data_IF_759491308951
#
_entry.id   IF_759491308951
#
_cell.length_a   1.000
_cell.length_b   1.000
_cell.length_c   1.000
_cell.angle_alpha   90.00
_cell.angle_beta   90.00
_cell.angle_gamma   90.00
#
_symmetry.space_group_name_H-M   'P 1'
#
loop_
_entity.id
_entity.type
_entity.pdbx_description
1 polymer ?
#
# COMPACT_ATOMS: atom_id res chain seq x y z
N UNK A 1 31.52 -16.01 -25.47
CA UNK A 1 30.42 -15.37 -25.18
C UNK A 1 30.87 -13.94 -24.27
N UNK A 2 31.46 -13.00 -24.71
CA UNK A 2 32.07 -11.99 -24.37
C UNK A 2 30.48 -11.36 -23.19
N UNK A 3 30.65 -11.67 -21.80
CA UNK A 3 29.67 -11.05 -20.85
C UNK A 3 30.03 -9.29 -20.98
N UNK A 4 29.49 -8.67 -21.31
CA UNK A 4 29.61 -6.95 -20.88
C UNK A 4 29.68 -7.00 -19.92
N UNK A 5 30.78 -6.07 -18.97
CA UNK A 5 30.38 -5.63 -17.59
C UNK A 5 29.44 -4.42 -17.24
N UNK A 6 28.53 -4.66 -16.45
CA UNK A 6 27.73 -3.41 -16.81
C UNK A 6 28.65 -2.03 -16.20
N UNK A 7 28.35 -1.61 -16.60
CA UNK A 7 28.77 0.31 -15.71
C UNK A 7 28.75 0.71 -14.61
N UNK A 8 28.97 1.18 -13.50
CA UNK A 8 28.48 1.92 -12.42
C UNK A 8 27.19 1.64 -12.13
N UNK A 9 26.95 2.96 -13.21
CA UNK A 9 25.56 3.46 -13.36
C UNK A 9 24.47 2.68 -13.98
N UNK A 10 24.87 1.54 -14.54
CA UNK A 10 24.31 0.74 -14.69
C UNK A 10 23.76 -0.34 -13.48
N UNK A 11 24.75 -0.63 -12.51
CA UNK A 11 24.07 -1.66 -11.57
C UNK A 11 23.75 -0.36 -10.64
N UNK A 12 24.56 0.80 -10.33
CA UNK A 12 23.44 1.00 -9.48
C UNK A 12 22.07 1.55 -9.58
N UNK A 13 21.65 1.93 -11.04
CA UNK A 13 20.10 1.88 -11.69
C UNK A 13 19.55 0.45 -11.19
N UNK A 14 20.40 -0.61 -11.59
CA UNK A 14 19.95 -2.02 -10.83
C UNK A 14 19.48 -1.92 -9.39
N UNK A 15 20.29 -1.90 -8.88
CA UNK A 15 20.19 -2.26 -7.33
C UNK A 15 18.88 -1.33 -6.66
N UNK A 16 19.20 0.53 -7.30
CA UNK A 16 17.77 0.96 -6.96
C UNK A 16 16.01 0.26 -7.39
N UNK A 17 16.55 -0.16 -9.12
CA UNK A 17 15.26 -1.29 -9.60
C UNK A 17 14.24 -2.25 -8.39
N UNK A 18 15.90 -2.49 -7.37
CA UNK A 18 15.49 -4.00 -7.02
C UNK A 18 14.85 -3.11 -5.73
N UNK A 19 14.53 -2.37 -4.96
CA UNK A 19 14.48 -1.47 -4.31
C UNK A 19 15.51 -1.50 -3.05
N UNK A 20 17.06 -1.36 -2.88
CA UNK A 20 17.98 -1.24 -2.35
C UNK A 20 17.90 0.31 -2.19
N UNK A 21 17.43 1.06 -1.17
CA UNK A 21 17.94 2.29 -0.57
C UNK A 21 18.65 3.10 -0.90
N UNK A 22 19.06 4.37 -1.27
CA UNK A 22 19.87 4.70 -1.87
C UNK A 22 20.88 5.24 -0.63
N UNK A 23 20.60 5.16 0.52
CA UNK A 23 21.71 5.06 1.53
C UNK A 23 22.50 4.20 1.56
N UNK A 24 21.62 2.76 1.51
CA UNK A 24 22.27 1.26 1.28
C UNK A 24 23.66 1.61 -0.01
N UNK A 25 23.13 1.41 -1.40
CA UNK A 25 23.61 1.76 -1.91
C UNK A 25 25.61 3.00 -1.86
N UNK A 26 24.35 3.74 -1.44
CA UNK A 26 26.02 4.47 -0.76
C UNK A 26 26.99 4.18 0.23
N UNK A 27 26.55 3.33 1.09
CA UNK A 27 27.58 2.86 1.90
C UNK A 27 28.01 1.36 1.05
N UNK A 28 27.48 0.96 0.93
CA UNK A 28 28.23 -0.29 -0.42
C UNK A 28 29.11 0.41 -1.25
N UNK A 29 28.81 1.63 -1.60
CA UNK A 29 29.91 2.28 -2.78
C UNK A 29 31.10 2.85 -1.83
N UNK A 30 30.57 3.20 -0.56
CA UNK A 30 31.91 3.88 0.20
C UNK A 30 32.92 2.74 0.79
N UNK A 31 32.10 1.27 1.04
CA UNK A 31 33.02 0.38 1.22
C UNK A 31 34.09 0.08 0.23
N UNK A 32 33.60 0.04 -1.32
CA UNK A 32 34.27 -0.50 -2.11
C UNK A 32 35.57 0.41 -2.51
N UNK A 33 35.27 2.21 -2.10
CA UNK A 33 36.15 3.03 -2.60
C UNK A 33 37.34 2.99 -1.25
N UNK A 34 36.38 2.45 -0.16
CA UNK A 34 37.29 2.22 1.00
C UNK A 34 38.52 1.24 0.68
N UNK A 35 38.79 0.33 -0.23
CA UNK A 35 39.50 -0.71 -0.47
C UNK A 35 41.01 0.34 -1.42
N UNK A 36 40.92 1.34 -1.61
CA UNK A 36 42.14 2.23 -2.64
C UNK A 36 43.25 2.67 -1.20
N UNK A 37 44.65 2.82 -1.91
CA UNK A 37 45.52 2.60 -0.44
C UNK A 37 45.91 4.20 -0.54
N UNK A 38 45.42 4.72 -1.45
CA UNK A 38 45.99 6.29 -0.92
C UNK A 38 44.73 7.42 -0.87
N UNK A 39 45.10 8.64 0.40
CA UNK A 39 44.07 8.85 1.08
C UNK A 39 43.62 10.28 -0.33
N UNK A 40 44.39 10.85 -1.18
CA UNK A 40 44.59 11.66 -2.02
C UNK A 40 43.66 11.27 -3.08
N UNK A 41 43.83 9.81 -3.67
CA UNK A 41 42.92 9.24 -4.62
C UNK A 41 41.70 8.91 -4.31
N UNK A 42 41.71 8.87 -2.95
CA UNK A 42 40.12 8.59 -2.39
C UNK A 42 39.41 9.77 -2.22
N UNK A 43 40.01 10.63 -1.71
CA UNK A 43 39.59 12.25 -1.68
C UNK A 43 38.78 12.58 -2.95
N UNK A 44 39.68 12.59 -4.07
CA UNK A 44 39.18 12.93 -5.35
C UNK A 44 37.88 12.37 -5.59
N UNK A 45 38.40 10.54 -5.74
CA UNK A 45 36.98 9.82 -6.14
C UNK A 45 35.55 10.13 -4.92
N UNK A 46 35.64 10.31 -3.94
CA UNK A 46 34.38 10.43 -3.30
C UNK A 46 33.93 11.98 -3.49
N UNK A 47 34.81 12.98 -4.14
CA UNK A 47 34.49 14.06 -4.75
C UNK A 47 33.69 14.28 -6.15
N UNK A 48 34.31 13.14 -6.86
CA UNK A 48 33.92 12.91 -8.34
C UNK A 48 32.57 11.87 -8.08
N UNK A 49 32.73 10.95 -7.33
CA UNK A 49 31.47 10.29 -7.40
C UNK A 49 30.66 10.89 -6.43
N UNK A 50 30.51 11.69 -5.67
CA UNK A 50 29.42 12.28 -5.14
C UNK A 50 28.97 13.36 -6.07
N UNK A 51 29.63 13.85 -7.03
CA UNK A 51 29.09 14.69 -8.15
C UNK A 51 28.37 13.65 -9.13
N UNK A 52 28.92 12.86 -9.20
CA UNK A 52 28.12 11.49 -10.06
C UNK A 52 27.02 11.23 -9.27
N UNK A 53 26.74 10.56 -8.13
CA UNK A 53 25.38 10.69 -7.43
C UNK A 53 24.49 12.01 -7.40
N UNK A 54 24.86 12.83 -7.05
CA UNK A 54 24.09 13.76 -7.46
C UNK A 54 23.63 14.35 -8.68
N UNK A 55 24.50 13.85 -10.08
CA UNK A 55 24.11 14.30 -11.13
C UNK A 55 23.06 13.06 -11.15
N UNK A 56 23.34 11.65 -11.20
CA UNK A 56 22.32 10.80 -11.25
C UNK A 56 21.57 11.06 -10.67
N UNK A 57 20.94 11.50 -9.39
CA UNK A 57 19.79 11.60 -8.28
C UNK A 57 18.97 12.81 -8.91
N UNK A 58 19.70 13.78 -9.52
CA UNK A 58 19.02 14.66 -10.37
C UNK A 58 18.55 14.04 -11.93
N UNK A 59 19.13 13.51 -12.49
CA UNK A 59 18.78 12.86 -13.89
C UNK A 59 18.01 11.82 -13.59
N UNK A 60 17.85 11.19 -12.56
CA UNK A 60 16.84 10.16 -11.47
C UNK A 60 15.27 11.11 -11.48
N UNK A 61 15.94 12.20 -10.54
CA UNK A 61 14.63 13.40 -10.25
C UNK A 61 13.81 13.88 -11.42
N UNK A 62 15.00 14.02 -12.17
CA UNK A 62 14.13 14.94 -13.66
C UNK A 62 13.44 13.94 -14.76
N UNK A 63 14.18 12.96 -14.96
CA UNK A 63 13.28 11.58 -15.46
C UNK A 63 11.87 11.26 -14.91
N UNK A 64 12.36 10.72 -13.40
CA UNK A 64 11.60 9.89 -12.73
C UNK A 64 10.94 11.09 -11.69
N UNK A 65 10.90 12.42 -11.56
CA UNK A 65 10.52 13.53 -10.45
C UNK A 65 9.57 13.38 -10.46
N UNK A 66 8.96 12.76 -11.21
CA UNK A 66 7.43 12.39 -10.80
C UNK A 66 7.25 10.93 -10.42
N UNK A 67 6.69 11.06 -9.60
CA UNK A 67 7.10 9.82 -8.53
C UNK A 67 6.15 8.39 -9.84
N UNK A 68 6.90 7.51 -9.93
CA UNK A 68 6.08 6.59 -11.47
C UNK A 68 5.13 5.99 -10.69
N UNK A 69 4.39 5.84 -9.03
CA UNK A 69 3.15 5.68 -8.61
C UNK A 69 2.13 7.09 -8.35
N UNK A 70 2.74 7.96 -8.84
CA UNK A 70 1.93 9.34 -8.55
C UNK A 70 2.09 10.62 -9.36
N UNK A 71 1.99 10.38 -10.37
CA UNK A 71 2.04 11.48 -11.89
C UNK A 71 1.27 12.66 -11.12
N UNK A 72 1.63 14.05 -11.32
CA UNK A 72 1.23 15.44 -11.41
C UNK A 72 -0.14 15.42 -11.49
N UNK A 73 -0.42 15.09 -12.80
CA UNK A 73 -1.98 14.66 -13.06
C UNK A 73 -2.57 14.03 -13.21
N UNK A 74 -2.80 13.38 -12.09
CA UNK A 74 -3.55 12.51 -11.23
C UNK A 74 -4.64 12.60 -11.44
N UNK A 75 -5.84 11.57 -11.50
CA UNK A 75 -7.10 12.03 -11.34
C UNK A 75 -8.15 11.15 -10.97
N UNK A 76 -9.26 11.04 -10.41
CA UNK A 76 -10.32 10.13 -9.60
C UNK A 76 -10.45 9.18 -10.53
N UNK A 77 -10.00 7.68 -10.12
CA UNK A 77 -10.41 6.81 -10.84
C UNK A 77 -8.98 6.37 -11.95
N UNK A 78 -8.27 6.85 -11.68
CA UNK A 78 -6.88 6.33 -12.16
C UNK A 78 -6.06 5.82 -11.08
N UNK A 79 -5.51 4.41 -12.43
CA UNK A 79 -5.30 3.29 -11.50
C UNK A 79 -3.45 2.89 -11.60
N UNK A 80 -3.12 2.76 -10.61
CA UNK A 80 -1.55 2.11 -10.39
C UNK A 80 -1.36 0.18 -10.26
N UNK A 81 -0.34 0.24 -10.51
CA UNK A 81 -0.16 -1.34 -10.99
C UNK A 81 1.14 -1.67 -9.52
N UNK A 82 0.88 -2.20 -8.34
CA UNK A 82 1.49 -2.34 -7.21
C UNK A 82 1.75 -3.79 -7.12
N UNK A 83 3.16 -3.99 -7.04
CA UNK A 83 4.28 -5.44 -6.53
C UNK A 83 3.89 -5.23 -5.24
N UNK A 84 3.08 -6.54 -4.45
CA UNK A 84 3.14 -7.11 -3.15
C UNK A 84 3.71 -7.99 -3.26
N UNK A 85 5.51 -7.94 -3.49
CA UNK A 85 6.18 -9.20 -3.27
C UNK A 85 5.87 -10.61 -3.57
N UNK A 86 5.67 -11.68 -2.97
CA UNK A 86 5.40 -12.67 -3.22
C UNK A 86 3.47 -13.21 -3.09
N UNK A 87 3.16 -12.05 -3.39
CA UNK A 87 1.52 -11.87 -3.52
C UNK A 87 1.30 -11.50 -5.03
N UNK A 88 1.98 -10.89 -5.92
CA UNK A 88 1.94 -10.45 -7.07
C UNK A 88 1.79 -9.03 -7.44
N UNK A 89 1.62 -8.90 -8.53
CA UNK A 89 1.18 -7.51 -9.15
C UNK A 89 -0.39 -6.95 -8.59
N UNK A 90 -0.88 -5.84 -7.99
CA UNK A 90 -2.32 -5.54 -8.13
C UNK A 90 -2.63 -4.15 -8.22
N UNK A 91 -3.90 -3.99 -9.15
CA UNK A 91 -4.06 -2.80 -9.46
C UNK A 91 -4.78 -1.77 -7.74
N UNK A 92 -4.67 -0.81 -7.91
CA UNK A 92 -4.87 0.07 -7.04
C UNK A 92 -5.41 1.21 -7.79
N UNK A 93 -6.94 1.93 -7.36
CA UNK A 93 -7.59 3.06 -8.10
C UNK A 93 -7.29 4.26 -6.92
N UNK A 94 -7.07 5.14 -7.63
CA UNK A 94 -7.55 6.58 -6.87
C UNK A 94 -8.66 7.20 -6.55
N UNK A 95 -8.86 7.57 -5.43
CA UNK A 95 -10.25 7.53 -4.64
C UNK A 95 -10.74 8.72 -4.30
N UNK A 96 -9.75 9.69 -4.20
CA UNK A 96 -9.73 10.94 -3.55
C UNK A 96 -8.46 11.41 -3.82
N UNK A 97 -8.43 12.60 -4.20
CA UNK A 97 -7.11 13.36 -4.16
C UNK A 97 -7.25 14.87 -3.80
N UNK A 98 -6.41 15.48 -3.02
CA UNK A 98 -6.48 16.77 -2.44
C UNK A 98 -4.88 17.09 -2.87
N UNK A 99 -4.76 18.05 -2.18
CA UNK A 99 -3.53 19.22 -2.75
C UNK A 99 -2.18 18.82 -2.87
N UNK A 100 -2.22 17.55 -1.56
CA UNK A 100 -1.03 17.09 -0.54
C UNK A 100 -0.90 15.61 -0.72
N UNK A 101 -2.19 14.78 -1.11
CA UNK A 101 -1.97 13.22 -1.06
C UNK A 101 -3.08 12.71 -1.89
N UNK A 102 -3.28 11.92 -1.87
CA UNK A 102 -4.12 10.97 -2.48
C UNK A 102 -4.08 9.75 -1.97
N UNK A 103 -5.89 9.31 -1.99
CA UNK A 103 -5.90 7.51 -1.18
C UNK A 103 -6.77 7.10 -2.35
N UNK A 104 -5.78 5.82 -2.55
CA UNK A 104 -6.26 4.43 -3.27
C UNK A 104 -6.52 3.40 -2.47
N UNK A 105 -8.03 2.87 -3.10
CA UNK A 105 -7.86 1.76 -2.58
C UNK A 105 -7.61 0.10 -3.63
N UNK A 106 -6.97 -0.77 -3.37
CA UNK A 106 -7.07 -1.98 -4.03
C UNK A 106 -8.26 -1.99 -4.98
N UNK A 107 -8.17 -2.60 -5.64
CA UNK A 107 -9.44 -3.15 -6.77
C UNK A 107 -9.63 -4.41 -6.27
N UNK A 108 -9.03 -5.61 -6.11
CA UNK A 108 -9.11 -6.87 -5.75
C UNK A 108 -8.48 -7.30 -4.35
N UNK A 109 -8.96 -8.25 -3.86
CA UNK A 109 -8.10 -8.82 -2.67
C UNK A 109 -7.02 -9.21 -2.83
N UNK A 110 -6.11 -8.74 -1.90
CA UNK A 110 -4.58 -9.50 -1.60
C UNK A 110 -4.27 -11.10 -1.20
N UNK A 111 -5.10 -11.14 -0.28
CA UNK A 111 -5.27 -11.87 0.70
C UNK A 111 -6.50 -12.32 1.50
N UNK A 112 -6.69 -13.59 1.81
CA UNK A 112 -7.62 -13.93 2.42
C UNK A 112 -7.45 -14.13 4.06
N UNK A 113 -7.75 -13.76 5.01
CA UNK A 113 -7.75 -13.49 6.50
C UNK A 113 -8.37 -13.59 7.51
N UNK A 114 -8.64 -14.04 9.00
CA UNK A 114 -9.77 -13.79 9.86
C UNK A 114 -9.16 -12.44 10.09
N UNK A 115 -9.87 -11.77 10.58
CA UNK A 115 -9.87 -10.34 11.70
C UNK A 115 -9.31 -10.42 13.08
N UNK A 116 -9.68 -11.70 13.88
CA UNK A 116 -8.96 -11.93 14.71
C UNK A 116 -9.00 -13.36 14.84
N UNK A 117 -7.70 -14.49 15.34
CA UNK A 117 -8.08 -15.40 15.37
C UNK A 117 -8.92 -16.32 16.63
N UNK A 118 -9.06 -15.29 17.79
CA UNK A 118 -10.03 -15.35 18.99
C UNK A 118 -11.57 -15.54 18.54
N UNK A 119 -11.72 -14.81 17.40
CA UNK A 119 -13.10 -14.57 16.72
C UNK A 119 -13.65 -13.46 17.97
N UNK A 120 -13.16 -12.98 18.80
CA UNK A 120 -14.00 -11.20 19.37
C UNK A 120 -13.72 -10.49 18.30
N UNK A 121 -14.41 -9.15 18.80
CA UNK A 121 -14.23 -7.60 18.26
C UNK A 121 -14.03 -6.55 19.10
N UNK A 122 -13.63 -7.69 20.39
CA UNK A 122 -13.27 -6.26 21.40
C UNK A 122 -11.78 -5.32 20.88
N UNK A 123 -11.79 -3.91 21.15
CA UNK A 123 -10.27 -2.95 20.77
C UNK A 123 -10.94 -2.79 18.92
N UNK A 124 -11.55 -3.11 18.35
CA UNK A 124 -12.14 -2.91 16.95
C UNK A 124 -10.70 -3.12 15.80
N UNK A 125 -10.96 -2.95 14.85
CA UNK A 125 -10.07 -2.87 13.99
C UNK A 125 -8.36 -2.89 14.22
N UNK A 126 -8.42 -1.87 15.08
CA UNK A 126 -7.59 -1.30 15.68
C UNK A 126 -6.27 -2.11 16.56
N UNK A 127 -6.80 -3.32 16.90
CA UNK A 127 -6.27 -4.06 17.83
C UNK A 127 -6.30 -5.57 17.33
N UNK A 128 -6.75 -5.62 16.41
CA UNK A 128 -7.27 -6.83 15.45
C UNK A 128 -5.77 -7.66 15.11
N UNK A 129 -5.49 -8.76 14.69
CA UNK A 129 -4.32 -9.77 14.24
C UNK A 129 -4.33 -8.96 13.00
N UNK A 130 -5.68 -8.77 11.94
CA UNK A 130 -5.61 -8.46 10.65
C UNK A 130 -4.61 -6.80 10.73
N UNK A 131 -4.73 -5.95 11.48
CA UNK A 131 -4.65 -4.51 11.38
C UNK A 131 -2.94 -5.10 11.79
N UNK A 132 -2.65 -5.58 12.41
CA UNK A 132 -0.89 -6.10 12.90
C UNK A 132 -0.35 -6.70 11.64
N UNK A 133 -1.25 -7.86 10.87
CA UNK A 133 -0.32 -8.44 9.76
C UNK A 133 -0.52 -7.06 9.03
N UNK A 134 -1.30 -6.18 8.69
CA UNK A 134 -0.88 -5.27 7.34
C UNK A 134 0.14 -4.29 7.87
N UNK A 135 0.01 -3.62 9.12
CA UNK A 135 1.13 -3.20 9.84
C UNK A 135 2.99 -3.73 9.75
N UNK A 136 2.60 -5.20 9.52
CA UNK A 136 3.93 -5.74 9.32
C UNK A 136 4.31 -6.29 8.33
N UNK A 137 3.51 -7.58 8.01
CA UNK A 137 3.65 -7.81 6.96
C UNK A 137 3.58 -7.49 5.44
N UNK A 138 2.18 -7.27 5.30
CA UNK A 138 1.61 -6.70 4.20
C UNK A 138 2.81 -5.17 3.92
N UNK A 139 2.93 -4.55 5.04
CA UNK A 139 3.61 -3.23 4.94
C UNK A 139 5.08 -3.14 4.73
N UNK A 140 5.77 -4.12 4.64
CA UNK A 140 6.78 -4.82 4.42
C UNK A 140 7.09 -5.24 2.91
N UNK A 141 5.69 -5.96 1.78
CA UNK A 141 5.69 -6.02 0.72
C UNK A 141 5.55 -5.04 -0.52
N UNK A 142 4.99 -3.74 0.06
CA UNK A 142 4.87 -2.30 -0.68
C UNK A 142 6.40 -2.18 -1.09
N UNK A 143 6.80 -1.44 -2.31
CA UNK A 143 7.83 -1.12 -2.64
C UNK A 143 8.58 -0.20 -1.72
N UNK A 144 9.81 0.03 -1.51
CA UNK A 144 10.25 1.16 -0.67
C UNK A 144 9.86 2.47 -1.01
N UNK A 145 9.78 2.76 -2.54
CA UNK A 145 9.63 4.25 -3.08
C UNK A 145 7.74 4.06 -2.59
N UNK A 146 6.93 3.28 -2.42
CA UNK A 146 5.80 4.04 -1.81
C UNK A 146 5.74 4.13 -0.19
N UNK A 147 6.09 3.17 0.11
CA UNK A 147 6.36 3.04 1.99
C UNK A 147 7.07 5.16 2.31
N UNK A 148 7.89 5.36 1.82
CA UNK A 148 8.26 6.47 1.85
C UNK A 148 7.61 7.46 1.99
N UNK A 149 6.27 7.28 1.17
CA UNK A 149 5.56 8.76 1.02
C UNK A 149 3.94 8.16 1.63
N UNK A 150 4.11 6.41 2.04
CA UNK A 150 2.51 6.10 2.25
C UNK A 150 2.62 6.66 4.01
N UNK A 151 1.90 7.11 4.46
CA UNK A 151 1.50 7.82 5.47
C UNK A 151 -0.16 7.03 6.65
N UNK A 152 -0.65 5.71 5.48
CA UNK A 152 -1.51 5.10 6.26
C UNK A 152 -1.60 3.82 5.31
N UNK A 153 -1.93 3.29 6.00
CA UNK A 153 -2.02 1.69 5.47
C UNK A 153 -3.07 0.94 6.42
N UNK A 154 -4.23 0.72 5.60
CA UNK A 154 -5.10 -0.16 6.13
C UNK A 154 -6.55 -0.29 5.28
N UNK A 155 -7.88 -1.22 5.75
CA UNK A 155 -8.71 -1.53 4.79
C UNK A 155 -9.74 -0.24 4.94
N UNK A 156 -10.63 -0.67 4.15
CA UNK A 156 -11.71 0.51 4.05
C UNK A 156 -12.65 0.48 5.21
N UNK A 157 -13.19 1.40 5.52
CA UNK A 157 -14.50 1.70 6.80
C UNK A 157 -15.45 1.41 5.66
N UNK A 158 -16.78 0.81 6.74
CA UNK A 158 -18.45 0.84 6.08
C UNK A 158 -18.89 2.17 5.56
N UNK A 159 -18.71 3.57 6.09
CA UNK A 159 -18.82 4.59 5.43
C UNK A 159 -18.10 4.74 4.29
N UNK A 160 -16.63 4.74 4.05
CA UNK A 160 -15.95 4.76 2.96
C UNK A 160 -16.64 4.05 2.20
N UNK A 161 -17.24 2.96 1.55
CA UNK A 161 -17.71 1.60 0.93
C UNK A 161 -19.31 1.83 0.55
N UNK A 162 -19.70 1.95 1.28
CA UNK A 162 -21.46 1.56 1.29
C UNK A 162 -22.00 2.95 1.66
N UNK A 163 -21.76 3.53 2.15
CA UNK A 163 -22.02 4.69 2.68
C UNK A 163 -23.39 4.47 4.16
N UNK A 164 -23.65 5.07 4.90
CA UNK A 164 -24.65 5.31 5.67
C UNK A 164 -26.05 5.32 5.50
N UNK A 165 -26.63 4.69 4.48
CA UNK A 165 -27.90 5.05 4.22
C UNK A 165 -28.98 3.84 4.71
N UNK A 166 -28.40 2.62 5.01
CA UNK A 166 -28.94 1.33 5.45
C UNK A 166 -29.07 1.42 7.05
N UNK A 167 -30.68 1.28 6.88
CA UNK A 167 -31.36 1.29 8.56
C UNK A 167 -30.11 0.29 9.27
N UNK A 168 -30.30 -0.83 9.05
CA UNK A 168 -29.61 -2.50 9.54
C UNK A 168 -27.88 -1.67 9.78
N UNK A 169 -27.19 -1.25 8.88
CA UNK A 169 -26.38 -0.97 9.34
C UNK A 169 -25.91 0.22 10.32
N UNK A 170 -26.97 1.03 10.27
CA UNK A 170 -27.01 2.01 11.51
C UNK A 170 -27.24 1.89 13.12
N UNK A 171 -28.05 0.53 12.99
CA UNK A 171 -28.72 -0.09 13.82
C UNK A 171 -27.59 -0.89 14.32
N UNK A 172 -26.48 -1.87 13.90
CA UNK A 172 -26.01 -2.73 14.38
C UNK A 172 -24.49 -2.80 14.15
N UNK A 173 -23.81 -1.95 13.57
CA UNK A 173 -22.81 -1.15 13.08
C UNK A 173 -21.98 -0.41 13.52
N UNK A 174 -20.91 -0.25 14.46
CA UNK A 174 -20.07 1.14 15.08
C UNK A 174 -19.32 1.80 13.62
N UNK A 175 -19.87 3.33 14.11
CA UNK A 175 -20.14 4.17 13.37
C UNK A 175 -18.65 4.83 13.20
N UNK A 176 -18.38 5.03 11.75
CA UNK A 176 -16.99 5.76 11.61
C UNK A 176 -16.84 7.05 11.47
N UNK A 177 -17.92 7.62 11.14
CA UNK A 177 -18.27 8.87 10.50
C UNK A 177 -17.71 9.03 9.48
N UNK A 178 -17.26 8.31 8.30
CA UNK A 178 -16.73 8.28 7.21
C UNK A 178 -17.79 8.70 5.84
N UNK A 179 -17.54 9.33 4.48
CA UNK A 179 -18.47 9.92 3.45
C UNK A 179 -18.25 8.73 2.72
N UNK A 180 -19.21 8.15 2.21
CA UNK A 180 -19.07 7.50 1.01
C UNK A 180 -18.58 7.89 0.02
N UNK A 181 -17.34 7.24 -0.38
CA UNK A 181 -16.70 7.67 -1.70
C UNK A 181 -17.14 8.03 -2.99
N UNK A 182 -16.93 8.68 -3.43
CA UNK A 182 -17.26 9.04 -5.16
C UNK A 182 -17.57 7.88 -6.08
N UNK A 183 -16.51 6.82 -5.98
CA UNK A 183 -16.85 5.94 -6.76
C UNK A 183 -17.20 4.94 -6.45
N UNK A 184 -17.16 4.86 -5.06
CA UNK A 184 -18.15 3.36 -4.45
C UNK A 184 -19.68 3.42 -3.81
N UNK A 185 -20.12 4.84 -4.88
CA UNK A 185 -21.43 5.36 -4.76
C UNK A 185 -22.08 3.81 -5.98
N UNK A 186 -21.22 3.63 -7.18
CA UNK A 186 -21.90 2.74 -8.11
C UNK A 186 -21.10 1.63 -7.60
N UNK A 187 -22.81 0.73 -7.13
CA UNK A 187 -22.62 -0.48 -6.22
C UNK A 187 -21.41 -1.65 -7.05
N UNK A 188 -21.47 -1.53 -8.18
CA UNK A 188 -20.51 -2.55 -9.08
C UNK A 188 -18.99 -2.39 -8.31
N UNK A 189 -18.36 -1.15 -8.21
CA UNK A 189 -17.02 -0.63 -7.83
C UNK A 189 -16.50 -0.99 -6.11
N UNK A 190 -17.52 -1.75 -5.72
CA UNK A 190 -17.72 -1.89 -3.77
C UNK A 190 -17.11 -3.39 -4.23
N UNK A 191 -17.71 -4.41 -5.57
CA UNK A 191 -17.83 -5.77 -5.68
C UNK A 191 -16.06 -5.79 -5.83
N UNK A 192 -15.64 -6.86 -5.46
CA UNK A 192 -14.31 -7.26 -5.48
C UNK A 192 -13.72 -8.93 -5.24
N UNK A 193 -12.39 -8.69 -6.12
CA UNK A 193 -12.41 -10.55 -6.66
C UNK A 193 -11.42 -11.13 -5.65
N UNK A 194 -11.02 -12.37 -5.76
CA UNK A 194 -10.31 -12.89 -5.09
C UNK A 194 -10.00 -14.62 -6.34
N UNK A 195 -8.64 -14.57 -6.81
CA UNK A 195 -8.25 -15.49 -7.64
C UNK A 195 -9.46 -15.37 -8.35
N UNK A 196 -9.67 -14.22 -9.29
CA UNK A 196 -10.81 -14.48 -10.28
C UNK A 196 -12.32 -14.70 -10.15
N UNK A 197 -12.48 -15.05 -8.22
CA UNK A 197 -14.00 -15.30 -7.99
C UNK A 197 -14.17 -14.30 -7.13
N UNK A 198 -15.50 -13.68 -7.27
CA UNK A 198 -16.17 -12.80 -6.50
C UNK A 198 -15.97 -12.89 -4.92
N UNK A 199 -15.28 -11.95 -4.03
CA UNK A 199 -15.62 -12.76 -3.20
C UNK A 199 -16.42 -11.48 -1.93
N UNK A 200 -16.26 -12.27 -0.90
CA UNK A 200 -16.60 -11.22 0.49
C UNK A 200 -15.44 -10.71 1.27
N UNK A 201 -15.54 -9.53 1.43
CA UNK A 201 -14.02 -8.82 2.16
C UNK A 201 -14.31 -7.74 3.25
N UNK A 202 -13.36 -7.83 4.39
CA UNK A 202 -13.37 -7.03 5.16
C UNK A 202 -13.24 -5.62 5.74
N UNK A 203 -14.01 -5.00 6.39
CA UNK A 203 -14.58 -3.59 6.59
C UNK A 203 -13.56 -3.37 8.38
N UNK A 204 -13.28 -2.38 8.21
CA UNK A 204 -12.21 -1.84 9.89
C UNK A 204 -14.03 -1.82 10.77
N UNK A 205 -15.07 -1.74 10.87
CA UNK A 205 -16.17 -1.69 11.65
C UNK A 205 -16.31 -2.30 12.06
N UNK A 206 -16.37 -2.66 13.56
CA UNK A 206 -16.66 -3.86 14.64
C UNK A 206 -18.37 -3.52 14.11
N UNK A 207 -19.03 -4.91 14.85
CA UNK A 207 -20.54 -4.49 15.07
C UNK A 207 -20.92 -4.43 16.73
N UNK A 208 -21.81 -3.41 16.55
CA UNK A 208 -22.25 -3.22 18.07
C UNK A 208 -22.57 -3.78 18.59
N UNK A 209 -21.45 -3.98 20.36
CA UNK A 209 -21.82 -4.51 21.49
C UNK A 209 -23.40 -5.74 21.61
N UNK A 210 -24.52 -4.96 21.25
CA UNK A 210 -25.54 -5.23 21.67
C UNK A 210 -26.13 -6.18 20.73
N UNK A 211 -25.71 -6.13 19.95
CA UNK A 211 -25.90 -6.94 18.18
C UNK A 211 -24.85 -8.27 18.30
N UNK A 212 -23.72 -8.13 18.84
CA UNK A 212 -22.75 -9.12 18.56
C UNK A 212 -20.92 -8.52 19.28
N UNK A 213 -20.72 -9.42 19.81
CA UNK A 213 -18.83 -9.11 20.08
C UNK A 213 -18.14 -9.62 19.23
N UNK A 214 -18.63 -10.55 18.48
CA UNK A 214 -17.82 -11.02 17.95
C UNK A 214 -17.80 -11.27 16.39
N UNK A 215 -18.01 -9.87 15.85
CA UNK A 215 -18.78 -9.93 14.42
C UNK A 215 -17.56 -8.68 13.92
N UNK A 216 -17.47 -8.41 12.84
CA UNK A 216 -17.12 -7.42 11.97
C UNK A 216 -17.62 -7.35 10.96
N UNK A 217 -18.14 -6.04 10.05
CA UNK A 217 -18.81 -5.57 8.42
C UNK A 217 -17.72 -5.94 7.44
N UNK A 218 -18.31 -6.24 6.62
CA UNK A 218 -17.95 -6.48 5.20
C UNK A 218 -18.96 -6.45 4.27
N UNK A 219 -18.02 -5.88 3.09
CA UNK A 219 -18.87 -6.25 1.85
C UNK A 219 -19.24 -7.38 1.16
N UNK A 220 -20.52 -8.11 0.65
CA UNK A 220 -20.77 -9.11 0.22
C UNK A 220 -20.82 -8.71 -1.35
N UNK A 221 -20.17 -10.32 -1.91
CA UNK A 221 -19.55 -9.80 -3.38
C UNK A 221 -20.72 -9.67 -4.25
N UNK A 222 -21.97 -8.89 -4.02
CA UNK A 222 -23.09 -8.18 -4.72
C UNK A 222 -22.97 -6.38 -4.44
N UNK A 223 -21.86 -6.37 -3.64
CA UNK A 223 -21.53 -5.09 -3.02
C UNK A 223 -22.37 -4.73 -1.99
N UNK A 224 -23.12 -5.14 -1.19
CA UNK A 224 -23.94 -5.10 -0.01
C UNK A 224 -23.15 -5.17 0.88
N UNK A 225 -23.23 -4.59 2.30
CA UNK A 225 -23.47 -4.74 3.46
C UNK A 225 -23.74 -5.90 4.12
N UNK A 226 -22.73 -7.06 5.15
CA UNK A 226 -23.00 -7.67 5.47
C UNK A 226 -22.37 -7.65 6.89
N UNK A 227 -21.95 -8.97 7.92
CA UNK A 227 -21.40 -9.37 9.16
C UNK A 227 -21.07 -10.13 9.15
N UNK A 228 -19.79 -11.05 9.28
CA UNK A 228 -19.39 -12.18 9.89
C UNK A 228 -18.57 -12.11 10.88
N UNK A 229 -18.61 -13.73 12.07
CA UNK A 229 -17.64 -14.06 12.70
C UNK A 229 -15.77 -13.70 12.56
N UNK A 230 -15.46 -13.27 13.58
CA UNK A 230 -13.89 -12.73 13.25
C UNK A 230 -12.92 -13.47 13.26
N UNK A 231 -13.13 -15.04 13.51
CA UNK A 231 -12.58 -15.68 12.99
C UNK A 231 -12.64 -16.09 11.68
N UNK A 232 -13.71 -16.14 10.71
CA UNK A 232 -13.69 -16.20 9.70
C UNK A 232 -13.00 -15.22 8.69
N UNK A 233 -12.36 -16.30 7.40
CA UNK A 233 -11.18 -15.68 6.52
C UNK A 233 -12.04 -15.04 5.57
N UNK A 234 -12.04 -13.75 5.24
CA UNK A 234 -12.24 -12.83 4.32
C UNK A 234 -11.37 -12.37 3.63
N UNK A 235 -11.53 -11.43 2.16
CA UNK A 235 -11.04 -10.89 1.52
C UNK A 235 -10.70 -9.44 2.58
N UNK A 236 -8.84 -9.09 1.98
CA UNK A 236 -8.77 -7.99 2.79
C UNK A 236 -8.25 -7.00 0.97
N UNK A 237 -8.56 -6.22 1.18
CA UNK A 237 -8.74 -5.19 0.36
C UNK A 237 -7.97 -3.63 0.98
N UNK A 238 -6.46 -3.41 0.62
CA UNK A 238 -5.95 -2.60 1.76
C UNK A 238 -6.20 -0.73 1.03
N UNK A 239 -6.34 -0.34 1.67
CA UNK A 239 -6.72 1.10 1.54
C UNK A 239 -5.45 2.16 2.09
N UNK A 240 -4.70 2.99 1.35
CA UNK A 240 -3.60 3.76 1.76
C UNK A 240 -3.46 5.05 1.21
N UNK A 241 -3.37 6.09 2.01
CA UNK A 241 -3.00 7.25 1.36
C UNK A 241 -1.05 7.58 0.72
N UNK A 242 -1.16 8.36 0.02
CA UNK A 242 -0.05 8.98 -0.66
C UNK A 242 0.27 10.20 -0.65
N UNK A 243 1.50 10.60 0.08
CA UNK A 243 1.72 11.98 -0.34
C UNK A 243 2.27 12.42 -1.80
N UNK A 244 1.89 13.57 -1.95
CA UNK A 244 2.13 13.89 -3.76
C UNK A 244 3.54 14.78 -3.95
#
# INVERSE_FOLDING_TARGET
MCTREMTLGEEIINLVGKGIDVPTVERMYRKYIGLSANEEARQACEEYCKADVEALVQTFNTIFGSNPFLPDDISEGDQIEIPLGNLGTFTATAQIITEDKVLFIFDDYVAKRPMNEDGGNVGGYDKSDLKKWIDTELYNMFPAVLKQRMISLSIPTLGEICGWDDEWDRNHIEADGDEQLPLMKQRRNRVAYYNNDCAWGWLRNATKKEFSSAHFALVHDYGYTACAAASSSYGVRPAFWLVR
#
